data_IF_427496581421
#
_entry.id   IF_427496581421
#
_cell.length_a   1.000
_cell.length_b   1.000
_cell.length_c   1.000
_cell.angle_alpha   90.00
_cell.angle_beta   90.00
_cell.angle_gamma   90.00
#
_symmetry.space_group_name_H-M   'P 1'
#
loop_
_entity.id
_entity.type
_entity.pdbx_description
1 polymer ?
#
# COMPACT_ATOMS: atom_id res chain seq x y z
N UNK A 1 -50.15 -33.13 36.43
CA UNK A 1 -50.01 -31.81 36.33
C UNK A 1 -48.24 -31.52 36.28
N UNK A 2 -47.74 -31.63 35.04
CA UNK A 2 -46.27 -31.41 35.60
C UNK A 2 -45.50 -29.83 35.15
N UNK A 3 -45.11 -29.28 36.04
CA UNK A 3 -44.42 -27.98 36.00
C UNK A 3 -43.14 -28.09 35.23
N UNK A 4 -43.02 -27.17 33.78
CA UNK A 4 -42.46 -27.10 33.27
C UNK A 4 -41.16 -26.06 33.12
N UNK A 5 -39.94 -26.36 33.35
CA UNK A 5 -39.00 -25.51 34.20
C UNK A 5 -38.37 -24.89 33.46
N UNK A 6 -38.16 -23.81 32.39
CA UNK A 6 -37.23 -22.86 31.35
C UNK A 6 -35.70 -22.70 32.03
N UNK A 7 -35.11 -23.68 31.46
CA UNK A 7 -33.69 -22.89 31.30
C UNK A 7 -32.71 -22.42 29.98
N UNK A 8 -32.76 -21.17 30.43
CA UNK A 8 -32.63 -19.93 29.73
C UNK A 8 -30.79 -20.35 29.68
N UNK A 9 -30.63 -20.61 28.71
CA UNK A 9 -28.99 -20.61 28.15
C UNK A 9 -28.24 -19.00 27.60
N UNK A 10 -27.46 -18.51 28.68
CA UNK A 10 -26.98 -17.57 27.90
C UNK A 10 -25.67 -17.46 27.35
N UNK A 11 -25.96 -17.76 26.14
CA UNK A 11 -24.67 -17.77 25.00
C UNK A 11 -23.69 -16.82 25.39
N UNK A 12 -22.30 -17.02 25.67
CA UNK A 12 -21.20 -16.27 25.98
C UNK A 12 -20.66 -15.76 24.71
N UNK A 13 -20.70 -14.82 23.67
CA UNK A 13 -19.86 -13.97 22.64
C UNK A 13 -18.60 -14.22 23.49
N UNK A 14 -17.46 -14.97 22.66
CA UNK A 14 -16.06 -14.37 22.77
C UNK A 14 -16.13 -13.68 22.04
N UNK A 15 -15.32 -12.21 21.90
CA UNK A 15 -14.95 -11.49 21.06
C UNK A 15 -13.17 -12.79 20.43
N UNK A 16 -13.69 -12.79 18.87
CA UNK A 16 -12.29 -13.24 18.53
C UNK A 16 -11.16 -12.10 18.24
N UNK A 17 -10.43 -12.37 18.46
CA UNK A 17 -9.16 -11.25 18.13
C UNK A 17 -8.58 -11.13 16.33
N UNK A 18 -8.85 -10.00 16.10
CA UNK A 18 -8.64 -10.43 14.66
C UNK A 18 -7.23 -11.52 14.37
N UNK A 19 -7.84 -12.25 13.34
CA UNK A 19 -6.53 -13.66 12.53
C UNK A 19 -5.64 -12.94 12.50
N UNK A 20 -4.51 -13.35 12.54
CA UNK A 20 -3.11 -13.07 11.80
C UNK A 20 -3.58 -13.17 10.35
N UNK A 21 -2.95 -12.66 8.92
CA UNK A 21 -3.88 -13.48 7.39
C UNK A 21 -2.44 -14.47 7.84
N UNK A 22 -3.32 -15.33 7.09
CA UNK A 22 -2.35 -16.85 6.64
C UNK A 22 -1.58 -16.47 5.38
N UNK A 23 -0.32 -17.29 5.79
CA UNK A 23 1.23 -16.94 4.91
C UNK A 23 0.54 -17.14 3.51
N UNK A 24 0.65 -16.51 2.96
CA UNK A 24 0.11 -16.97 0.95
C UNK A 24 1.53 -17.07 0.95
N UNK A 25 1.56 -18.02 0.04
CA UNK A 25 2.88 -18.37 -1.32
C UNK A 25 2.68 -16.95 -2.28
N UNK A 26 1.74 -16.21 -2.50
CA UNK A 26 1.68 -15.05 -3.01
C UNK A 26 2.44 -13.93 -2.94
N UNK A 27 3.31 -13.11 -4.15
CA UNK A 27 3.39 -11.46 -3.71
C UNK A 27 2.43 -10.64 -2.85
N UNK A 28 2.79 -9.93 -2.02
CA UNK A 28 1.68 -8.84 -1.62
C UNK A 28 1.40 -7.94 -2.57
N UNK A 29 0.27 -7.33 -2.84
CA UNK A 29 0.11 -6.68 -3.53
C UNK A 29 -0.70 -5.48 -2.87
N UNK A 30 -0.19 -4.21 -2.45
CA UNK A 30 -1.28 -3.49 -1.70
C UNK A 30 -2.24 -2.68 -2.29
N UNK A 31 -3.62 -2.14 -1.41
CA UNK A 31 -4.15 -1.47 -2.09
C UNK A 31 -3.57 -0.28 -2.32
N UNK A 32 -4.51 0.71 -3.24
CA UNK A 32 -3.83 1.75 -3.41
C UNK A 32 -4.17 3.45 -2.18
N UNK A 33 -3.21 3.95 -1.89
CA UNK A 33 -3.36 4.72 -0.65
C UNK A 33 -4.92 5.68 -1.25
N UNK A 34 -4.78 6.06 -2.40
CA UNK A 34 -6.05 7.02 -3.03
C UNK A 34 -7.32 6.19 -3.55
N UNK A 35 -8.41 6.64 -3.73
CA UNK A 35 -9.28 6.03 -4.56
C UNK A 35 -9.32 5.97 -5.99
N UNK A 36 -9.60 5.15 -6.89
CA UNK A 36 -9.39 5.19 -8.18
C UNK A 36 -7.78 4.85 -8.84
N UNK A 37 -7.16 4.42 -7.90
CA UNK A 37 -5.65 3.93 -8.06
C UNK A 37 -5.93 2.84 -8.51
N UNK A 38 -5.08 2.23 -9.27
CA UNK A 38 -4.52 1.02 -9.56
C UNK A 38 -3.30 0.46 -8.95
N UNK A 39 -3.07 -0.38 -8.63
CA UNK A 39 -1.61 -1.05 -8.30
C UNK A 39 -0.95 -1.72 -9.13
N UNK A 40 0.20 -1.51 -9.48
CA UNK A 40 0.87 -2.67 -10.72
C UNK A 40 2.19 -3.46 -9.71
N UNK A 41 2.59 -4.56 -9.31
CA UNK A 41 3.60 -4.85 -9.09
C UNK A 41 4.91 -4.29 -10.67
N UNK A 42 6.02 -4.32 -9.58
CA UNK A 42 7.17 -3.50 -11.08
C UNK A 42 7.82 -4.96 -11.79
N UNK A 43 8.09 -6.30 -11.07
CA UNK A 43 8.57 -7.07 -11.51
C UNK A 43 7.09 -8.69 -11.07
N UNK A 44 7.81 -9.65 -12.47
CA UNK A 44 6.71 -10.88 -12.71
C UNK A 44 6.93 -11.37 -10.95
N UNK A 45 6.57 -12.45 -10.98
CA UNK A 45 6.15 -12.67 -9.35
C UNK A 45 7.02 -13.73 -9.05
N UNK A 46 7.97 -14.41 -10.24
CA UNK A 46 9.20 -15.33 -9.89
C UNK A 46 10.43 -14.74 -10.83
N UNK A 47 10.26 -13.04 -10.43
CA UNK A 47 12.14 -12.45 -10.49
C UNK A 47 12.86 -12.75 -9.88
N UNK A 48 14.16 -13.09 -10.56
CA UNK A 48 15.38 -13.16 -9.88
C UNK A 48 15.51 -11.49 -8.53
N UNK A 49 15.07 -10.53 -9.45
CA UNK A 49 14.69 -9.60 -8.29
C UNK A 49 14.25 -9.82 -7.05
N UNK A 50 13.38 -10.13 -6.53
CA UNK A 50 12.66 -10.32 -5.48
C UNK A 50 13.22 -11.33 -4.84
N UNK A 51 12.93 -10.99 -3.17
CA UNK A 51 13.04 -12.06 -2.19
C UNK A 51 12.13 -12.59 -2.04
N UNK A 52 11.90 -14.06 -2.20
CA UNK A 52 11.30 -14.88 -2.03
C UNK A 52 10.67 -14.98 -0.67
N UNK A 53 11.71 -15.31 0.07
CA UNK A 53 11.43 -14.95 1.56
C UNK A 53 10.65 -14.19 2.20
N UNK A 54 10.25 -12.91 1.69
CA UNK A 54 10.11 -11.39 2.51
C UNK A 54 8.63 -11.45 1.24
N UNK A 55 8.60 -11.56 -0.07
CA UNK A 55 7.96 -10.87 -1.18
C UNK A 55 5.90 -11.17 -0.80
N UNK A 56 5.92 -12.06 0.25
CA UNK A 56 4.61 -12.09 0.59
C UNK A 56 4.43 -11.49 1.82
N UNK A 57 5.16 -10.81 2.85
CA UNK A 57 5.15 -9.84 3.91
C UNK A 57 3.81 -8.73 3.57
N UNK A 58 3.11 -8.31 3.86
CA UNK A 58 2.30 -7.23 3.80
C UNK A 58 3.21 -5.57 4.32
N UNK A 59 2.97 -5.08 3.56
CA UNK A 59 3.17 -3.39 4.25
C UNK A 59 2.55 -3.22 5.29
N UNK A 60 3.24 -1.80 5.79
CA UNK A 60 3.16 -1.50 7.02
C UNK A 60 2.76 0.32 6.90
N UNK A 61 1.43 0.50 7.48
CA UNK A 61 0.97 1.77 6.93
C UNK A 61 1.09 2.49 8.25
N UNK A 62 1.74 4.16 8.30
CA UNK A 62 1.54 5.08 9.13
C UNK A 62 0.32 6.11 8.57
N UNK A 63 -0.88 5.73 9.62
CA UNK A 63 -1.98 7.07 9.07
C UNK A 63 -2.08 7.89 10.05
N UNK A 64 -0.77 8.22 11.35
CA UNK A 64 -1.25 9.16 12.09
C UNK A 64 -0.02 10.54 11.95
N UNK A 65 -0.80 11.47 12.14
CA UNK A 65 0.29 12.72 11.72
C UNK A 65 -0.34 13.73 12.98
N UNK A 66 0.84 14.44 13.78
CA UNK A 66 0.45 15.32 15.26
C UNK A 66 -0.79 14.65 15.32
N UNK A 67 -0.82 13.24 15.99
CA UNK A 67 -1.91 12.45 16.89
C UNK A 67 -3.22 12.59 15.87
N UNK A 68 -3.25 13.06 14.83
CA UNK A 68 -4.74 12.97 14.39
C UNK A 68 -4.14 11.57 13.33
N UNK A 69 -5.43 10.68 13.07
CA UNK A 69 -5.55 9.73 12.18
C UNK A 69 -5.94 9.92 11.06
N UNK A 70 -6.31 9.62 9.94
CA UNK A 70 -6.23 10.11 8.57
C UNK A 70 -5.80 9.28 7.30
N UNK A 71 -5.65 9.24 6.36
CA UNK A 71 -5.40 9.00 5.31
C UNK A 71 -3.68 8.78 5.42
N UNK A 72 -3.35 7.12 4.44
CA UNK A 72 -1.72 6.80 4.89
C UNK A 72 -0.64 7.64 4.52
N UNK A 73 0.48 7.94 5.61
CA UNK A 73 1.38 9.11 5.53
C UNK A 73 2.03 8.06 4.94
N UNK A 74 2.82 7.25 5.16
CA UNK A 74 3.99 6.46 4.98
C UNK A 74 3.54 4.82 5.42
N UNK A 75 4.58 4.49 4.43
CA UNK A 75 4.64 2.94 4.73
C UNK A 75 6.55 2.41 4.59
N UNK A 76 6.54 1.82 5.36
CA UNK A 76 7.77 0.34 5.56
C UNK A 76 7.30 -0.89 5.24
N UNK A 77 8.20 -1.62 5.36
CA UNK A 77 7.99 -3.09 4.77
C UNK A 77 7.42 -3.75 3.59
N UNK A 78 8.42 -3.02 2.27
CA UNK A 78 7.69 -2.85 0.85
C UNK A 78 9.02 -4.02 -0.11
N UNK A 79 8.45 -5.42 0.39
CA UNK A 79 8.86 -6.64 -0.29
C UNK A 79 9.13 -7.14 -1.72
N UNK A 80 7.44 -6.39 -2.33
CA UNK A 80 6.70 -6.40 -3.69
C UNK A 80 6.93 -4.90 -3.92
N UNK A 81 7.82 -4.47 -4.93
CA UNK A 81 7.83 -2.60 -5.17
C UNK A 81 6.58 -3.18 -6.44
N UNK A 82 6.13 -1.85 -6.50
CA UNK A 82 5.03 -1.09 -7.12
C UNK A 82 5.16 0.37 -7.79
N UNK A 83 3.99 0.32 -8.30
CA UNK A 83 3.29 2.00 -8.66
C UNK A 83 2.05 2.14 -8.51
N UNK A 84 2.01 2.64 -8.05
CA UNK A 84 -0.04 3.43 -7.87
C UNK A 84 -0.14 4.10 -9.15
N UNK A 85 -0.73 3.84 -10.09
CA UNK A 85 -1.64 4.37 -11.18
C UNK A 85 -2.58 5.32 -10.88
N UNK A 86 -2.73 6.78 -10.85
CA UNK A 86 -4.01 7.62 -11.27
C UNK A 86 -4.23 8.44 -12.51
N UNK A 87 -4.99 7.17 -13.35
CA UNK A 87 -5.08 8.27 -14.99
C UNK A 87 -5.82 9.80 -14.38
N UNK A 88 -5.85 10.42 -15.13
CA UNK A 88 -7.07 11.11 -15.28
C UNK A 88 -8.69 11.39 -16.19
N UNK A 89 -8.44 10.03 -16.81
CA UNK A 89 -9.60 9.51 -17.71
C UNK A 89 -9.96 9.94 -18.91
N UNK A 90 -10.82 10.38 -19.47
CA UNK A 90 -11.29 10.64 -20.74
C UNK A 90 -11.94 11.98 -20.85
N UNK A 91 -11.35 12.60 -19.18
CA UNK A 91 -11.57 13.91 -19.36
C UNK A 91 -11.39 15.21 -20.13
N UNK A 92 -12.12 16.33 -20.34
CA UNK A 92 -11.62 17.32 -21.21
C UNK A 92 -10.14 18.18 -21.19
N UNK A 93 -9.36 17.95 -21.60
CA UNK A 93 -7.83 18.61 -21.10
C UNK A 93 -7.12 17.42 -20.41
N UNK A 94 -7.30 16.00 -20.90
CA UNK A 94 -6.46 14.64 -20.90
C UNK A 94 -4.83 15.46 -21.87
N UNK A 95 -3.95 15.66 -21.42
CA UNK A 95 -2.87 15.56 -22.32
C UNK A 95 -1.97 14.30 -22.73
N UNK A 96 -2.14 13.33 -22.31
CA UNK A 96 -2.10 11.66 -22.56
C UNK A 96 -0.57 12.31 -21.67
N UNK A 97 0.25 13.25 -20.70
CA UNK A 97 1.21 12.79 -20.22
C UNK A 97 1.17 12.13 -18.19
N UNK A 98 1.51 11.52 -18.23
CA UNK A 98 2.13 11.22 -16.65
C UNK A 98 3.79 11.72 -16.20
N UNK A 99 3.41 11.72 -14.90
CA UNK A 99 3.98 11.77 -13.85
C UNK A 99 4.69 11.13 -12.83
N UNK A 100 6.17 10.65 -13.10
CA UNK A 100 6.27 9.63 -11.58
C UNK A 100 6.61 10.25 -10.78
N UNK A 101 6.04 10.18 -9.24
CA UNK A 101 6.59 10.59 -8.24
C UNK A 101 7.37 9.13 -7.60
N UNK A 102 8.37 10.15 -6.87
CA UNK A 102 8.91 9.28 -6.03
C UNK A 102 9.28 9.86 -5.04
N UNK A 103 8.20 9.33 -3.66
CA UNK A 103 8.32 9.76 -2.72
C UNK A 103 9.58 9.55 -1.76
N UNK A 104 10.23 10.31 -0.77
CA UNK A 104 11.24 10.55 -0.14
C UNK A 104 11.00 9.74 1.43
N UNK A 105 11.51 10.16 2.33
CA UNK A 105 11.96 9.79 3.69
C UNK A 105 12.82 9.31 4.26
N UNK A 106 14.20 9.39 3.31
CA UNK A 106 15.52 8.65 3.39
C UNK A 106 15.54 7.29 3.55
N UNK A 107 14.99 6.29 2.83
CA UNK A 107 15.03 4.86 3.00
C UNK A 107 14.92 4.71 4.74
N UNK A 108 13.83 5.56 5.36
CA UNK A 108 13.17 5.28 6.73
C UNK A 108 11.99 4.91 6.70
N UNK A 109 11.73 5.38 5.82
CA UNK A 109 10.39 5.21 5.63
C UNK A 109 9.77 5.73 4.17
N UNK A 110 8.73 5.68 3.52
CA UNK A 110 7.98 5.96 2.36
C UNK A 110 7.32 6.91 2.81
N UNK A 111 7.50 8.13 1.85
CA UNK A 111 6.54 9.47 2.56
C UNK A 111 5.46 9.87 1.70
N UNK A 112 4.46 8.70 0.95
CA UNK A 112 3.73 8.24 0.00
C UNK A 112 2.37 8.95 0.17
N UNK A 113 2.04 9.26 1.31
CA UNK A 113 0.64 10.36 1.23
C UNK A 113 1.36 11.65 0.65
N UNK A 114 1.63 12.41 1.57
CA UNK A 114 1.80 13.85 1.34
C UNK A 114 3.00 14.28 0.20
N UNK A 115 4.13 13.18 0.06
CA UNK A 115 5.09 13.00 -1.51
C UNK A 115 4.66 12.46 -2.43
N UNK A 116 3.30 11.85 -2.64
CA UNK A 116 2.84 10.78 -3.62
C UNK A 116 1.71 11.53 -3.71
N UNK A 117 0.26 10.76 -2.71
CA UNK A 117 -0.86 10.70 -3.08
C UNK A 117 -1.41 12.37 -3.25
N UNK A 118 -0.52 13.38 -2.42
CA UNK A 118 -1.12 15.05 -2.62
C UNK A 118 -0.90 15.58 -3.71
N UNK A 119 -0.26 14.91 -4.75
CA UNK A 119 -0.11 14.88 -6.55
C UNK A 119 -0.64 14.71 -7.04
N UNK A 120 -1.35 13.68 -6.89
CA UNK A 120 -2.82 13.50 -7.80
C UNK A 120 -4.04 14.24 -8.02
N UNK A 121 -4.37 15.02 -7.10
CA UNK A 121 -5.46 16.11 -7.62
C UNK A 121 -4.71 17.41 -8.31
N UNK A 122 -3.67 17.44 -7.43
CA UNK A 122 -2.58 18.86 -8.48
C UNK A 122 -2.17 18.54 -9.64
N UNK A 123 -1.99 17.25 -10.05
CA UNK A 123 -1.28 17.27 -11.31
C UNK A 123 -3.17 16.61 -12.73
N UNK A 124 -3.99 16.26 -11.68
CA UNK A 124 -5.34 15.70 -12.33
C UNK A 124 -5.85 17.03 -13.31
N UNK A 125 -6.02 18.38 -12.32
CA UNK A 125 -6.15 19.87 -12.51
C UNK A 125 -5.56 20.25 -13.64
N UNK A 126 -4.40 19.55 -13.86
CA UNK A 126 -3.76 20.00 -15.14
C UNK A 126 -3.56 18.92 -16.29
N UNK A 127 -4.62 18.07 -16.06
CA UNK A 127 -4.88 16.65 -17.26
C UNK A 127 -3.65 16.45 -17.12
N UNK A 128 -2.54 15.90 -16.52
CA UNK A 128 -1.57 15.12 -15.91
C UNK A 128 -1.42 13.84 -15.32
N UNK A 129 -1.56 12.46 -15.62
CA UNK A 129 -1.85 11.57 -14.84
C UNK A 129 -0.54 11.04 -13.72
N UNK A 130 -0.90 10.77 -12.46
CA UNK A 130 0.23 10.61 -11.60
C UNK A 130 0.33 9.05 -10.96
N UNK A 131 1.67 8.66 -11.43
CA UNK A 131 1.76 7.66 -10.96
C UNK A 131 2.90 7.78 -9.72
N UNK A 132 3.01 6.78 -8.42
CA UNK A 132 3.40 6.94 -7.14
C UNK A 132 3.97 5.71 -7.02
N UNK A 133 5.55 5.63 -7.50
CA UNK A 133 6.25 4.43 -7.15
C UNK A 133 6.69 4.50 -5.75
N UNK A 134 6.48 3.00 -4.95
CA UNK A 134 6.65 2.17 -3.93
C UNK A 134 7.61 1.78 -4.16
N UNK A 135 9.07 2.03 -3.99
CA UNK A 135 10.34 1.96 -4.03
C UNK A 135 10.63 1.01 -2.44
N UNK A 136 11.62 -0.43 -2.60
CA UNK A 136 11.99 -0.73 -1.03
C UNK A 136 13.21 0.06 -0.52
N UNK A 137 13.09 -0.49 0.64
CA UNK A 137 13.54 0.56 1.89
C UNK A 137 15.04 -0.08 2.63
N UNK A 138 16.00 1.02 3.02
CA UNK A 138 17.15 0.39 3.87
C UNK A 138 16.69 0.07 5.39
N UNK A 139 15.60 0.77 5.53
CA UNK A 139 14.47 -0.12 6.77
C UNK A 139 13.92 -1.27 6.96
N UNK A 140 14.03 -2.12 5.74
CA UNK A 140 13.54 -3.04 5.15
C UNK A 140 14.70 -4.20 4.94
N UNK A 141 15.70 -3.53 4.39
CA UNK A 141 16.98 -4.59 4.68
C UNK A 141 17.60 -4.66 3.37
N UNK A 142 16.95 -3.81 2.40
CA UNK A 142 17.82 -3.37 1.10
C UNK A 142 18.35 -2.64 0.83
N UNK A 143 19.49 -2.51 -0.46
CA UNK A 143 20.49 -1.27 -0.81
C UNK A 143 19.81 -0.19 -1.43
N UNK A 144 20.14 1.22 -1.02
CA UNK A 144 19.83 1.96 -1.96
C UNK A 144 20.02 2.42 -3.10
N UNK A 145 21.37 2.14 -3.26
CA UNK A 145 22.36 2.02 -4.51
C UNK A 145 22.05 0.95 -5.61
N UNK A 146 21.27 0.40 -4.74
CA UNK A 146 21.20 -0.80 -5.54
C UNK A 146 19.53 -1.34 -5.89
N UNK A 147 19.31 -2.13 -4.92
CA UNK A 147 17.66 -2.70 -4.68
C UNK A 147 16.17 -1.42 -5.20
N UNK A 148 17.22 -0.14 -4.56
CA UNK A 148 15.94 1.05 -4.65
C UNK A 148 16.20 1.88 -6.29
N UNK A 149 17.53 1.88 -6.58
CA UNK A 149 17.50 2.25 -8.14
C UNK A 149 17.14 1.59 -8.77
N UNK A 150 17.06 0.16 -8.95
CA UNK A 150 16.65 -0.79 -9.91
C UNK A 150 14.61 -0.90 -9.58
N UNK A 151 14.28 -0.28 -8.89
CA UNK A 151 13.00 0.33 -8.58
C UNK A 151 12.60 1.12 -9.27
N UNK A 152 13.42 1.94 -9.39
CA UNK A 152 13.13 3.35 -10.07
C UNK A 152 13.72 3.50 -11.87
N UNK A 153 14.23 2.56 -12.24
CA UNK A 153 14.53 2.35 -13.72
C UNK A 153 15.07 0.81 -14.19
#
# INVERSE_FOLDING_TARGET
MARLSSLLLVSALCAAAPAQPAKTDKPFIPEPILSGGTVLPLYPADSPRLKKEKVHEAEKYNTTLKDKAGPTKSVINIHNPSIEVHLVGDQPGNTGAAVIVAPGGGHQILWVGPEGGDFVPLFKKHGVSTIILRNRLRVDGYEPKTDAVNDAF
#
